data_IF_250269836968
#
_entry.id   IF_250269836968
#
_cell.length_a   1.000
_cell.length_b   1.000
_cell.length_c   1.000
_cell.angle_alpha   90.00
_cell.angle_beta   90.00
_cell.angle_gamma   90.00
#
_symmetry.space_group_name_H-M   'P 1'
#
loop_
_entity.id
_entity.type
_entity.pdbx_description
1 polymer ?
#
# COMPACT_ATOMS: atom_id res chain seq x y z
N UNK A 1 3.23 -0.45 23.53
CA UNK A 1 3.10 -1.55 24.32
C UNK A 1 4.76 -1.97 23.47
N UNK A 2 5.62 -2.89 24.06
CA UNK A 2 6.71 -3.45 23.67
C UNK A 2 7.10 -3.44 22.03
N UNK A 3 7.64 -3.22 21.29
CA UNK A 3 7.78 -2.98 20.09
C UNK A 3 8.13 -4.71 19.85
N UNK A 4 8.31 -5.31 20.27
CA UNK A 4 8.71 -7.08 20.49
C UNK A 4 7.93 -7.55 21.00
N UNK A 5 7.77 -8.69 20.97
CA UNK A 5 6.93 -10.21 21.92
C UNK A 5 7.86 -11.37 21.69
N UNK A 6 8.14 -12.17 22.76
CA UNK A 6 9.47 -13.54 22.50
C UNK A 6 7.96 -14.36 22.19
N UNK A 7 8.27 -15.35 20.99
CA UNK A 7 7.52 -16.46 20.47
C UNK A 7 7.10 -17.38 21.93
N UNK A 8 6.38 -18.22 21.67
CA UNK A 8 6.23 -18.95 22.84
C UNK A 8 6.95 -19.70 22.40
N UNK A 9 7.13 -20.95 21.24
CA UNK A 9 7.79 -21.85 21.00
C UNK A 9 9.01 -20.78 20.26
N UNK A 10 10.18 -20.57 20.96
CA UNK A 10 11.27 -19.36 19.69
C UNK A 10 11.86 -20.82 18.91
N UNK A 11 11.99 -20.28 17.44
CA UNK A 11 13.04 -21.31 17.16
C UNK A 11 14.31 -21.96 17.60
N UNK A 12 14.72 -22.84 17.53
CA UNK A 12 16.55 -23.49 18.64
C UNK A 12 17.54 -22.85 17.92
N UNK A 13 18.07 -22.80 18.89
CA UNK A 13 19.58 -21.52 18.38
C UNK A 13 20.21 -22.44 17.22
N UNK A 14 20.78 -23.93 17.32
CA UNK A 14 21.39 -25.32 16.13
C UNK A 14 20.06 -24.39 14.80
N UNK A 15 18.91 -23.93 15.10
CA UNK A 15 18.01 -24.27 13.40
C UNK A 15 19.04 -23.63 12.47
N UNK A 16 19.22 -24.69 11.49
CA UNK A 16 19.67 -24.11 10.26
C UNK A 16 18.76 -24.32 8.85
N UNK A 17 17.95 -23.37 8.01
CA UNK A 17 17.54 -23.56 7.05
C UNK A 17 17.80 -24.48 6.15
N UNK A 18 17.45 -25.73 5.32
CA UNK A 18 18.44 -26.66 4.29
C UNK A 18 18.25 -25.88 3.52
N UNK A 19 19.18 -25.96 3.01
CA UNK A 19 20.18 -25.02 1.66
C UNK A 19 20.63 -23.66 2.06
N UNK A 20 19.63 -23.29 3.02
CA UNK A 20 20.28 -21.86 3.36
C UNK A 20 21.71 -21.17 3.07
N UNK A 21 21.78 -20.04 2.38
CA UNK A 21 22.75 -19.43 2.10
C UNK A 21 23.00 -18.07 3.06
N UNK A 22 24.11 -18.29 4.08
CA UNK A 22 24.08 -17.38 5.35
C UNK A 22 24.55 -15.59 4.31
N UNK A 23 23.86 -15.03 4.74
CA UNK A 23 23.89 -13.53 4.18
C UNK A 23 23.86 -12.68 5.49
N UNK A 24 24.76 -11.60 5.54
CA UNK A 24 25.56 -11.05 6.38
C UNK A 24 24.31 -9.69 6.20
N UNK A 25 23.65 -9.22 7.04
CA UNK A 25 22.39 -8.21 6.85
C UNK A 25 23.09 -6.81 6.98
N UNK A 26 22.85 -5.61 5.70
CA UNK A 26 24.00 -4.62 6.33
C UNK A 26 22.43 -3.45 6.59
N UNK A 27 22.74 -2.27 6.57
CA UNK A 27 22.18 -1.40 7.02
C UNK A 27 21.48 -0.86 5.89
N UNK A 28 20.07 -0.38 5.68
CA UNK A 28 19.35 0.09 4.54
C UNK A 28 18.80 -1.30 3.80
N UNK A 29 19.01 -3.02 4.34
CA UNK A 29 18.84 -4.19 3.29
C UNK A 29 17.37 -4.04 4.35
N UNK A 30 16.64 -4.58 3.81
CA UNK A 30 14.99 -5.18 4.40
C UNK A 30 14.85 -6.72 4.00
N UNK A 31 13.73 -7.08 5.00
CA UNK A 31 13.10 -8.17 4.64
C UNK A 31 12.41 -8.50 3.11
N UNK A 32 11.91 -7.36 2.59
CA UNK A 32 11.27 -7.13 1.50
C UNK A 32 12.63 -6.50 0.53
N UNK A 33 13.34 -6.51 0.85
CA UNK A 33 14.41 -6.07 -0.52
C UNK A 33 15.89 -7.34 -0.73
N UNK A 34 15.72 -8.01 0.45
CA UNK A 34 16.26 -9.74 0.30
C UNK A 34 15.38 -10.13 -0.66
N UNK A 35 14.18 -10.76 -0.11
CA UNK A 35 12.93 -11.35 -0.74
C UNK A 35 13.16 -10.92 -2.30
N UNK A 36 12.69 -9.63 -2.60
CA UNK A 36 12.40 -9.72 -3.96
C UNK A 36 14.21 -9.45 -4.94
N UNK A 37 15.29 -9.58 -4.29
CA UNK A 37 16.23 -10.02 -4.99
C UNK A 37 16.49 -11.30 -5.20
N UNK A 38 15.68 -12.04 -4.64
CA UNK A 38 15.76 -13.92 -4.98
C UNK A 38 14.35 -14.14 -5.13
N UNK A 39 13.51 -13.10 -5.67
CA UNK A 39 12.11 -13.75 -5.89
C UNK A 39 10.93 -13.91 -5.76
N UNK A 40 11.04 -14.21 -4.15
CA UNK A 40 10.04 -14.60 -3.04
C UNK A 40 8.99 -13.82 -2.63
N UNK A 41 8.26 -14.32 -1.49
CA UNK A 41 7.39 -13.77 -0.66
C UNK A 41 8.15 -12.99 0.51
N UNK A 42 8.61 -11.67 1.08
CA UNK A 42 9.51 -10.84 2.21
C UNK A 42 8.83 -12.16 3.81
N UNK A 43 7.58 -12.68 3.40
CA UNK A 43 7.28 -13.61 4.28
C UNK A 43 7.81 -14.89 4.70
N UNK A 44 7.51 -15.40 3.36
CA UNK A 44 8.41 -16.77 2.99
C UNK A 44 9.78 -16.44 3.16
N UNK A 45 10.76 -15.31 3.17
CA UNK A 45 12.27 -15.13 3.44
C UNK A 45 12.23 -15.50 5.24
N UNK A 46 10.82 -14.71 5.84
CA UNK A 46 11.01 -14.60 7.28
C UNK A 46 10.72 -15.85 7.71
N UNK A 47 9.83 -16.83 7.30
CA UNK A 47 9.35 -18.15 7.28
C UNK A 47 10.61 -19.36 6.93
N UNK A 48 11.30 -18.66 6.55
CA UNK A 48 12.53 -19.20 5.77
C UNK A 48 13.47 -19.59 7.02
N UNK A 49 14.24 -18.52 7.50
CA UNK A 49 14.52 -18.20 8.90
C UNK A 49 13.97 -18.80 10.36
N UNK A 50 12.86 -18.60 10.29
CA UNK A 50 12.19 -18.58 11.61
C UNK A 50 10.68 -18.91 11.59
N UNK A 51 10.66 -20.18 11.20
CA UNK A 51 9.71 -20.93 11.19
C UNK A 51 8.65 -20.90 11.66
N UNK A 52 7.15 -21.22 11.92
CA UNK A 52 5.99 -20.77 12.19
C UNK A 52 5.18 -19.07 12.33
N UNK A 53 5.98 -18.47 12.05
CA UNK A 53 5.67 -16.68 11.61
C UNK A 53 4.98 -16.52 10.73
N UNK A 54 4.28 -17.74 9.51
CA UNK A 54 3.58 -17.40 8.64
C UNK A 54 1.99 -17.92 9.41
N UNK A 55 1.99 -18.97 10.34
CA UNK A 55 0.96 -18.90 10.97
C UNK A 55 0.23 -18.12 12.45
N UNK A 56 1.66 -17.77 12.83
CA UNK A 56 1.53 -16.73 13.40
C UNK A 56 0.53 -14.93 12.92
N UNK A 57 1.06 -14.75 11.76
CA UNK A 57 0.88 -13.78 11.09
C UNK A 57 -0.90 -13.73 10.72
N UNK A 58 -0.98 -15.20 9.92
CA UNK A 58 -2.38 -15.44 9.76
C UNK A 58 -3.40 -15.11 10.98
N UNK A 59 -3.48 -14.97 12.34
CA UNK A 59 -3.94 -15.13 12.90
C UNK A 59 -3.91 -13.91 13.69
N UNK A 60 -2.71 -13.39 13.77
CA UNK A 60 -2.56 -11.96 14.03
C UNK A 60 -1.10 -11.54 13.85
N UNK A 61 -1.23 -10.56 12.58
CA UNK A 61 -0.20 -10.07 11.93
C UNK A 61 0.65 -9.12 13.15
N UNK A 62 0.03 -8.30 13.89
CA UNK A 62 0.88 -7.58 14.69
C UNK A 62 1.59 -8.04 15.92
N UNK A 63 0.73 -9.28 15.88
CA UNK A 63 1.87 -10.20 17.04
C UNK A 63 2.87 -10.72 16.26
N UNK A 64 2.91 -11.21 14.98
CA UNK A 64 3.92 -11.89 14.18
C UNK A 64 4.92 -10.69 14.37
N UNK A 65 4.20 -9.28 14.07
CA UNK A 65 5.52 -8.07 13.44
C UNK A 65 6.40 -7.92 14.63
N UNK A 66 5.57 -7.99 15.63
CA UNK A 66 6.95 -7.86 17.45
C UNK A 66 7.25 -9.46 17.38
N UNK A 67 6.68 -10.69 17.28
CA UNK A 67 7.73 -11.61 17.12
C UNK A 67 8.95 -11.78 15.77
N UNK A 68 8.68 -11.02 14.60
CA UNK A 68 10.44 -11.32 13.94
C UNK A 68 10.77 -9.78 14.42
N UNK A 69 10.16 -8.79 15.16
CA UNK A 69 11.16 -7.63 16.20
C UNK A 69 11.94 -8.34 17.36
N UNK A 70 11.10 -9.45 17.55
CA UNK A 70 12.06 -10.32 19.09
C UNK A 70 13.13 -11.11 18.66
N UNK A 71 13.10 -12.06 17.17
CA UNK A 71 14.02 -12.42 16.45
C UNK A 71 15.26 -11.64 15.68
N UNK A 72 14.89 -10.47 15.43
CA UNK A 72 15.90 -9.41 15.11
C UNK A 72 16.63 -8.73 16.08
N UNK A 73 16.13 -8.73 17.17
CA UNK A 73 17.06 -8.27 18.40
C UNK A 73 17.68 -9.06 18.91
N UNK A 74 17.09 -10.49 19.46
CA UNK A 74 17.68 -11.82 19.84
C UNK A 74 19.07 -12.18 19.04
N UNK A 75 18.74 -12.95 18.17
CA UNK A 75 19.22 -13.55 17.50
C UNK A 75 20.06 -12.72 16.04
N UNK A 76 19.32 -12.46 15.79
CA UNK A 76 20.21 -11.47 14.47
C UNK A 76 20.84 -10.26 15.00
N UNK A 77 20.47 -9.58 16.01
CA UNK A 77 21.70 -8.61 16.95
C UNK A 77 20.89 -6.98 16.60
N UNK A 78 19.90 -7.21 15.45
CA UNK A 78 19.59 -5.84 15.68
C UNK A 78 19.00 -5.08 16.40
N UNK A 79 19.24 -4.25 17.02
CA UNK A 79 18.74 -3.08 17.81
C UNK A 79 18.40 -1.59 17.70
N UNK A 80 18.80 -1.38 16.06
CA UNK A 80 18.29 -0.10 15.64
C UNK A 80 16.89 -0.15 15.19
N UNK A 81 16.26 0.60 15.75
CA UNK A 81 14.57 0.86 15.38
C UNK A 81 14.49 1.70 13.11
N UNK A 82 13.48 1.06 12.80
CA UNK A 82 13.34 1.36 11.53
C UNK A 82 12.65 3.12 11.82
N UNK A 83 12.69 4.00 10.83
CA UNK A 83 12.39 5.23 11.16
C UNK A 83 10.50 5.87 11.47
N UNK A 84 9.92 4.62 11.25
CA UNK A 84 8.85 4.68 11.26
C UNK A 84 8.43 4.20 13.19
N UNK A 85 9.50 3.64 13.42
CA UNK A 85 9.42 3.18 15.43
C UNK A 85 8.88 1.83 15.78
N UNK A 86 8.63 1.54 14.46
CA UNK A 86 7.34 0.01 14.92
C UNK A 86 8.24 -1.22 14.42
N UNK A 87 9.52 -1.59 14.03
CA UNK A 87 10.27 -2.36 13.71
C UNK A 87 11.67 -2.05 13.88
N UNK A 88 12.65 -2.88 14.09
CA UNK A 88 13.70 -3.14 14.43
C UNK A 88 14.21 -3.28 13.05
N UNK A 89 15.50 -2.61 12.29
CA UNK A 89 15.98 -2.33 10.92
C UNK A 89 17.28 -3.38 10.96
N UNK A 90 17.37 -4.01 10.07
CA UNK A 90 19.26 -4.48 9.90
C UNK A 90 19.94 -3.49 9.94
N UNK A 91 21.14 -3.90 10.67
CA UNK A 91 22.36 -2.75 10.67
C UNK A 91 23.38 -3.52 10.74
N UNK A 92 24.70 -2.96 10.25
CA UNK A 92 25.60 -3.22 10.32
C UNK A 92 26.57 -3.34 11.47
N UNK A 93 27.79 -4.41 11.12
CA UNK A 93 28.94 -4.30 12.30
C UNK A 93 28.41 -5.21 13.17
N UNK A 94 27.59 -6.16 13.42
CA UNK A 94 26.79 -5.94 14.92
C UNK A 94 27.61 -7.82 15.52
N UNK A 95 28.04 -7.79 16.43
CA UNK A 95 28.93 -8.67 17.10
C UNK A 95 27.83 -9.77 18.38
N UNK A 96 26.56 -8.85 18.45
CA UNK A 96 25.60 -9.99 19.09
C UNK A 96 24.99 -10.48 18.28
N UNK A 97 23.48 -11.20 19.18
CA UNK A 97 22.95 -12.53 18.32
C UNK A 97 22.63 -13.87 19.08
N UNK A 98 22.26 -14.58 18.32
CA UNK A 98 22.25 -15.99 19.14
C UNK A 98 22.30 -17.08 17.87
N UNK A 99 22.58 -18.06 18.32
CA UNK A 99 22.88 -19.50 17.27
C UNK A 99 23.46 -19.03 15.91
N UNK A 100 23.16 -19.59 14.63
CA UNK A 100 23.33 -18.87 13.74
C UNK A 100 22.96 -17.97 12.56
N UNK A 101 22.16 -17.00 13.40
CA UNK A 101 22.30 -15.37 12.70
C UNK A 101 23.13 -14.53 14.24
N UNK A 102 23.67 -15.19 14.59
CA UNK A 102 24.90 -14.11 15.34
C UNK A 102 25.68 -13.39 14.46
N UNK A 103 25.85 -12.03 14.79
CA UNK A 103 26.49 -11.00 13.82
C UNK A 103 25.75 -10.53 12.84
N UNK A 104 24.64 -10.09 13.41
CA UNK A 104 23.67 -9.88 11.50
C UNK A 104 23.67 -10.45 10.80
N UNK A 105 23.37 -11.83 10.77
CA UNK A 105 23.10 -13.09 9.75
C UNK A 105 21.49 -12.89 9.72
N UNK A 106 21.15 -13.51 8.51
CA UNK A 106 20.23 -14.65 8.12
C UNK A 106 20.51 -15.71 6.88
N UNK A 107 19.53 -16.18 6.75
CA UNK A 107 19.42 -17.59 5.35
C UNK A 107 18.64 -17.05 4.31
N UNK A 108 19.46 -17.44 3.01
CA UNK A 108 18.28 -16.74 2.29
C UNK A 108 18.32 -18.43 1.39
N UNK A 109 17.05 -18.94 1.13
CA UNK A 109 16.94 -19.63 0.62
C UNK A 109 17.61 -19.96 -1.03
N UNK A 110 17.88 -21.38 -2.04
CA UNK A 110 18.45 -20.86 -2.44
C UNK A 110 17.69 -21.07 -3.98
N UNK A 111 18.06 -19.82 -5.13
CA UNK A 111 17.43 -19.22 -6.12
C UNK A 111 18.34 -18.45 -7.06
N UNK A 112 18.71 -18.96 -8.01
CA UNK A 112 19.46 -18.01 -8.43
C UNK A 112 21.19 -17.61 -8.05
N UNK A 113 22.31 -17.53 -9.04
CA UNK A 113 23.06 -17.46 -7.90
C UNK A 113 23.15 -15.75 -7.79
N UNK A 114 24.55 -15.61 -6.99
CA UNK A 114 24.60 -14.06 -6.35
C UNK A 114 24.76 -12.99 -7.27
N UNK A 115 24.88 -11.98 -7.67
CA UNK A 115 25.94 -11.38 -8.79
C UNK A 115 27.37 -11.53 -7.84
N UNK A 116 28.14 -11.32 -8.67
CA UNK A 116 29.69 -11.86 -8.31
C UNK A 116 30.04 -10.93 -7.18
N UNK A 117 31.05 -11.18 -5.98
CA UNK A 117 31.28 -10.25 -5.21
C UNK A 117 32.27 -9.18 -5.73
N UNK A 118 31.99 -7.65 -5.37
CA UNK A 118 32.38 -6.56 -5.46
C UNK A 118 34.44 -6.86 -5.39
N UNK A 119 34.52 -6.98 -6.04
CA UNK A 119 36.04 -6.95 -5.58
C UNK A 119 36.88 -5.80 -5.16
N UNK A 120 37.88 -5.68 -4.74
CA UNK A 120 38.15 -4.35 -4.14
C UNK A 120 38.55 -3.26 -5.31
N UNK A 121 38.22 -2.40 -5.54
CA UNK A 121 38.64 -1.88 -6.77
C UNK A 121 39.81 -0.62 -6.48
N UNK A 122 40.76 -0.40 -7.07
CA UNK A 122 41.58 0.73 -6.93
C UNK A 122 41.30 2.37 -7.36
N UNK A 123 41.58 2.83 -6.64
CA UNK A 123 41.18 4.71 -6.40
C UNK A 123 41.13 5.15 -7.56
N UNK A 124 40.07 4.94 -8.22
CA UNK A 124 39.83 5.87 -9.57
C UNK A 124 38.23 6.93 -9.78
N UNK A 125 38.53 8.19 -9.57
CA UNK A 125 37.95 8.84 -9.89
C UNK A 125 35.96 9.30 -9.29
N UNK A 126 35.92 10.61 -9.48
CA UNK A 126 34.54 10.51 -8.62
C UNK A 126 33.31 10.08 -9.32
N UNK A 127 32.79 9.04 -9.26
CA UNK A 127 31.44 8.26 -9.63
C UNK A 127 30.31 9.47 -10.10
N UNK A 128 29.94 9.01 -10.91
CA UNK A 128 28.61 9.88 -11.07
C UNK A 128 27.11 9.55 -10.02
N UNK A 129 26.80 10.08 -9.52
CA UNK A 129 26.29 10.44 -7.87
C UNK A 129 24.88 9.50 -8.24
N UNK A 130 24.53 8.68 -7.68
CA UNK A 130 23.58 7.59 -7.29
C UNK A 130 22.59 8.19 -7.50
N UNK A 131 21.54 7.15 -8.20
CA UNK A 131 20.22 7.85 -8.67
C UNK A 131 19.82 8.51 -7.52
N UNK A 132 19.20 10.13 -7.57
CA UNK A 132 18.44 10.65 -6.79
C UNK A 132 17.30 9.71 -6.55
N UNK A 133 16.96 9.82 -4.90
CA UNK A 133 15.54 9.31 -5.17
C UNK A 133 14.68 10.30 -6.03
N UNK A 134 13.56 9.25 -5.94
CA UNK A 134 12.54 10.61 -7.48
C UNK A 134 12.57 11.60 -6.48
N UNK A 135 12.98 13.10 -6.85
CA UNK A 135 12.57 14.37 -6.27
C UNK A 135 11.19 14.44 -6.42
N UNK A 136 11.08 14.98 -4.95
CA UNK A 136 9.69 14.95 -4.11
C UNK A 136 9.19 16.47 -4.36
N UNK A 137 9.60 16.57 -6.05
CA UNK A 137 8.93 18.03 -6.18
C UNK A 137 7.91 17.53 -7.69
N UNK A 138 6.71 17.93 -7.68
CA UNK A 138 5.72 17.77 -8.49
C UNK A 138 6.09 17.57 -10.10
N UNK A 139 5.39 16.61 -10.91
CA UNK A 139 5.96 16.68 -12.37
C UNK A 139 5.24 16.45 -13.25
N UNK A 140 5.14 17.66 -14.01
CA UNK A 140 4.45 17.35 -15.51
C UNK A 140 4.59 16.02 -15.96
N UNK A 141 2.65 15.45 -16.17
CA UNK A 141 2.57 14.25 -16.76
C UNK A 141 3.30 14.34 -18.41
N UNK A 142 4.20 13.18 -18.50
CA UNK A 142 4.68 12.97 -20.03
C UNK A 142 4.65 11.54 -20.05
N UNK A 143 3.72 10.42 -19.41
CA UNK A 143 3.44 9.56 -19.62
C UNK A 143 2.07 9.26 -19.34
N UNK A 144 0.94 8.78 -20.38
CA UNK A 144 -0.58 8.54 -20.42
C UNK A 144 -0.95 6.83 -20.70
N UNK A 145 -1.68 6.19 -20.01
CA UNK A 145 -1.98 5.24 -20.25
C UNK A 145 -3.78 5.03 -20.10
N UNK A 146 -4.48 4.08 -20.62
CA UNK A 146 -5.80 4.15 -20.38
C UNK A 146 -5.81 3.05 -19.23
N UNK A 147 -6.81 2.35 -18.29
CA UNK A 147 -6.55 1.23 -17.50
C UNK A 147 -7.00 -0.04 -18.47
N UNK A 148 -6.21 -0.93 -17.83
CA UNK A 148 -6.02 -2.75 -18.37
C UNK A 148 -7.36 -3.13 -17.99
N UNK A 149 -7.69 -4.19 -18.46
CA UNK A 149 -8.90 -5.28 -18.31
C UNK A 149 -8.73 -5.16 -17.10
N UNK A 150 -8.02 -5.96 -16.08
CA UNK A 150 -8.12 -6.03 -15.08
C UNK A 150 -8.65 -4.86 -13.74
N UNK A 151 -7.61 -3.96 -14.20
CA UNK A 151 -7.78 -2.46 -13.94
C UNK A 151 -9.19 -2.56 -13.32
N UNK A 152 -9.76 -2.29 -14.40
CA UNK A 152 -11.33 -1.88 -14.71
C UNK A 152 -12.03 -3.06 -14.01
N UNK A 153 -12.00 -4.34 -14.44
CA UNK A 153 -12.75 -5.37 -13.66
C UNK A 153 -12.70 -4.90 -11.83
N UNK A 154 -11.17 -4.77 -11.37
CA UNK A 154 -11.35 -4.10 -10.11
C UNK A 154 -12.58 -3.01 -9.91
N UNK A 155 -12.02 -2.07 -10.75
CA UNK A 155 -13.16 -0.89 -10.50
C UNK A 155 -14.37 -1.28 -10.43
N UNK A 156 -14.64 -1.76 -11.23
CA UNK A 156 -16.30 -2.20 -11.49
C UNK A 156 -16.61 -2.95 -9.68
N UNK A 157 -15.72 -3.73 -9.64
CA UNK A 157 -16.17 -4.60 -8.48
C UNK A 157 -15.67 -3.80 -7.29
N UNK A 158 -15.95 -2.30 -7.10
CA UNK A 158 -15.81 -1.50 -5.90
C UNK A 158 -16.56 -0.97 -6.10
N UNK A 159 -16.72 0.11 -7.45
CA UNK A 159 -17.47 1.40 -8.16
C UNK A 159 -18.96 0.67 -8.91
N UNK A 160 -18.96 -0.53 -9.42
CA UNK A 160 -19.81 -0.60 -10.43
C UNK A 160 -20.25 -0.15 -11.18
N UNK A 161 -21.34 0.04 -11.59
CA UNK A 161 -21.78 1.10 -12.91
C UNK A 161 -21.75 2.62 -13.22
N UNK A 162 -21.04 3.33 -12.07
CA UNK A 162 -21.66 4.39 -12.05
C UNK A 162 -20.04 4.43 -12.13
N UNK A 163 -18.91 4.86 -12.73
CA UNK A 163 -17.83 5.15 -13.43
C UNK A 163 -18.48 5.77 -14.60
N UNK A 164 -17.52 6.95 -15.20
CA UNK A 164 -17.50 7.18 -16.74
C UNK A 164 -16.89 6.38 -17.51
N UNK A 165 -17.26 6.68 -18.64
CA UNK A 165 -16.43 5.97 -19.89
C UNK A 165 -14.78 5.38 -19.40
N UNK A 166 -14.45 4.51 -19.65
CA UNK A 166 -12.81 3.80 -19.16
C UNK A 166 -12.12 4.84 -20.39
N UNK A 167 -12.09 4.78 -21.67
CA UNK A 167 -11.64 5.49 -22.28
C UNK A 167 -12.02 6.98 -22.04
N UNK A 168 -12.41 7.81 -21.30
CA UNK A 168 -12.27 9.10 -20.50
C UNK A 168 -11.53 9.27 -18.94
N UNK A 169 -10.83 8.07 -18.66
CA UNK A 169 -10.19 7.99 -17.73
C UNK A 169 -8.80 8.03 -17.78
N UNK A 170 -7.22 8.49 -17.51
CA UNK A 170 -6.16 8.22 -18.05
C UNK A 170 -5.74 7.89 -16.43
N UNK A 171 -4.57 7.38 -16.44
CA UNK A 171 -3.84 7.07 -15.62
C UNK A 171 -2.29 7.76 -16.34
N UNK A 172 -1.62 8.12 -15.15
CA UNK A 172 -0.54 9.12 -16.12
C UNK A 172 0.47 9.69 -14.76
N UNK A 173 1.75 9.42 -14.73
CA UNK A 173 3.45 9.69 -14.28
C UNK A 173 3.23 11.17 -13.84
N UNK A 174 2.02 11.94 -13.63
CA UNK A 174 2.32 13.13 -13.04
C UNK A 174 2.17 12.93 -11.53
N UNK A 175 3.07 13.98 -11.15
CA UNK A 175 2.84 14.06 -9.62
C UNK A 175 2.32 15.31 -8.97
N UNK A 176 2.07 15.99 -7.78
CA UNK A 176 1.27 17.02 -7.37
C UNK A 176 2.91 17.74 -6.09
N UNK A 177 2.30 18.56 -5.54
CA UNK A 177 3.47 19.39 -4.81
C UNK A 177 3.68 18.47 -3.96
N UNK A 178 4.60 18.40 -3.37
CA UNK A 178 5.34 17.22 -2.31
C UNK A 178 5.37 15.52 -2.95
N UNK A 179 5.37 15.71 -4.10
CA UNK A 179 5.59 13.91 -4.61
C UNK A 179 4.66 13.06 -4.59
N UNK A 180 2.99 14.01 -4.45
CA UNK A 180 1.95 13.56 -4.12
C UNK A 180 0.97 12.75 -5.42
N UNK A 181 0.29 12.21 -5.05
CA UNK A 181 -0.86 11.54 -5.80
C UNK A 181 -1.80 12.35 -6.16
N UNK A 182 -2.52 12.71 -7.08
CA UNK A 182 -3.57 13.68 -7.36
C UNK A 182 -4.44 13.13 -8.43
N UNK A 183 -6.46 13.52 -8.24
CA UNK A 183 -6.57 13.35 -9.28
C UNK A 183 -7.16 14.38 -9.65
N UNK A 184 -7.46 15.09 -10.71
CA UNK A 184 -8.27 16.17 -11.80
C UNK A 184 -9.46 15.64 -13.12
N UNK A 185 -10.03 16.28 -12.92
CA UNK A 185 -10.99 16.79 -14.04
C UNK A 185 -10.46 17.96 -14.88
N UNK A 186 -11.46 17.97 -15.85
CA UNK A 186 -11.14 19.44 -17.18
C UNK A 186 -10.19 20.02 -18.00
N UNK A 187 -10.56 21.04 -18.52
CA UNK A 187 -9.97 21.44 -19.98
C UNK A 187 -8.45 21.87 -19.64
N UNK A 188 -7.25 21.41 -19.13
CA UNK A 188 -5.94 21.98 -18.84
C UNK A 188 -5.55 20.48 -19.41
N UNK A 189 -6.07 19.77 -19.53
CA UNK A 189 -5.61 18.24 -20.66
C UNK A 189 -7.11 17.87 -21.45
N UNK A 190 -8.07 18.12 -21.69
CA UNK A 190 -9.17 17.94 -22.86
C UNK A 190 -8.88 18.02 -23.72
N UNK A 191 -8.62 16.75 -24.97
CA UNK A 191 -7.91 16.85 -25.87
C UNK A 191 -6.76 17.21 -25.96
N UNK A 192 -5.99 17.53 -24.99
CA UNK A 192 -4.47 18.19 -25.09
C UNK A 192 -3.31 16.84 -24.88
N UNK A 193 -3.71 15.87 -24.38
CA UNK A 193 -2.81 14.58 -23.86
C UNK A 193 -3.00 13.58 -26.11
N UNK A 194 -2.15 14.07 -26.37
CA UNK A 194 -1.82 12.98 -27.60
C UNK A 194 -2.43 11.55 -27.65
N UNK A 195 -1.67 10.89 -26.17
CA UNK A 195 -1.97 9.44 -26.11
C UNK A 195 -3.27 8.96 -25.73
N UNK A 196 -4.20 10.32 -25.19
CA UNK A 196 -5.15 9.83 -24.61
C UNK A 196 -6.19 10.56 -25.13
N UNK A 197 -6.78 10.74 -26.43
CA UNK A 197 -7.06 12.15 -27.16
C UNK A 197 -8.94 12.11 -26.30
N UNK A 198 -9.27 11.17 -25.85
CA UNK A 198 -11.05 11.19 -25.13
C UNK A 198 -10.84 11.22 -23.43
N UNK A 199 -9.68 11.78 -23.11
CA UNK A 199 -9.16 12.01 -21.69
C UNK A 199 -10.29 12.97 -21.45
N UNK A 200 -11.30 12.72 -19.98
CA UNK A 200 -11.78 13.52 -19.12
C UNK A 200 -11.31 14.09 -17.64
N UNK A 201 -10.44 12.75 -16.86
CA UNK A 201 -10.14 12.50 -15.59
C UNK A 201 -8.94 11.99 -15.88
N UNK A 202 -8.04 12.54 -15.11
CA UNK A 202 -6.51 11.82 -15.22
C UNK A 202 -6.03 11.78 -13.35
N UNK A 203 -5.71 10.41 -13.44
CA UNK A 203 -5.07 9.78 -11.85
C UNK A 203 -3.54 10.13 -12.19
N UNK A 204 -2.89 10.96 -11.68
CA UNK A 204 -1.62 10.83 -11.41
C UNK A 204 -0.60 10.67 -10.31
N UNK A 205 0.12 9.36 -10.39
CA UNK A 205 0.79 8.32 -9.73
C UNK A 205 1.69 8.10 -9.47
N UNK A 206 2.50 9.09 -10.37
CA UNK A 206 4.34 9.07 -10.36
C UNK A 206 4.54 7.34 -10.82
N UNK A 207 5.13 6.81 -10.88
CA UNK A 207 6.13 5.97 -10.95
C UNK A 207 4.74 4.47 -10.69
N UNK A 208 4.28 4.12 -9.94
CA UNK A 208 2.82 3.83 -9.63
C UNK A 208 1.78 3.52 -11.07
N UNK A 209 2.10 4.13 -11.78
CA UNK A 209 1.37 4.53 -13.13
C UNK A 209 1.67 3.28 -14.24
N UNK A 210 3.31 2.57 -14.36
CA UNK A 210 3.87 1.67 -15.16
C UNK A 210 3.58 0.18 -14.45
N UNK A 211 2.76 0.57 -12.99
CA UNK A 211 1.96 -0.88 -12.08
C UNK A 211 0.91 -1.55 -12.62
N UNK A 212 0.42 -2.74 -12.48
CA UNK A 212 -0.89 -2.94 -12.32
C UNK A 212 -1.67 -2.39 -11.13
N UNK A 213 -2.67 -1.70 -10.92
CA UNK A 213 -3.42 -0.67 -10.55
C UNK A 213 -4.61 -1.67 -9.63
N UNK A 214 -4.35 -2.96 -9.77
CA UNK A 214 -5.27 -3.50 -8.74
C UNK A 214 -4.32 -4.79 -7.93
N UNK A 215 -2.85 -4.05 -8.03
CA UNK A 215 -1.59 -4.81 -7.19
C UNK A 215 -1.78 -4.70 -5.93
N UNK A 216 -1.82 -5.47 -4.80
CA UNK A 216 -1.41 -5.27 -3.12
C UNK A 216 -0.34 -4.70 -2.91
N UNK A 217 0.71 -4.59 -3.72
CA UNK A 217 2.07 -4.04 -3.82
C UNK A 217 2.27 -2.87 -3.25
N UNK A 218 3.15 -2.45 -2.39
CA UNK A 218 3.19 -1.26 -1.46
C UNK A 218 3.72 -0.14 -2.69
N UNK A 219 3.37 0.76 -2.40
CA UNK A 219 3.67 2.40 -3.13
C UNK A 219 5.15 2.81 -2.74
N UNK A 220 5.53 2.21 -1.98
CA UNK A 220 6.88 2.46 -1.27
C UNK A 220 8.22 2.27 -2.47
N UNK A 221 8.87 3.09 -2.54
CA UNK A 221 9.97 2.88 -3.67
C UNK A 221 9.38 3.42 -4.88
N UNK A 222 7.82 3.20 -5.11
CA UNK A 222 7.57 3.72 -6.44
C UNK A 222 7.09 5.31 -6.39
N UNK A 223 7.03 6.12 -5.33
CA UNK A 223 6.48 7.76 -4.46
C UNK A 223 7.26 7.56 -3.75
N UNK A 224 7.45 8.94 -3.68
CA UNK A 224 8.49 9.69 -2.26
C UNK A 224 7.46 9.48 -0.90
N UNK A 225 6.87 8.94 -0.43
CA UNK A 225 6.01 8.90 0.68
C UNK A 225 5.36 7.52 0.29
N UNK A 226 4.71 6.44 1.47
CA UNK A 226 4.16 5.82 1.65
C UNK A 226 2.68 5.52 1.53
N UNK A 227 1.80 5.55 0.78
CA UNK A 227 0.34 5.91 0.27
C UNK A 227 -0.23 4.55 0.30
N UNK A 228 0.38 3.46 1.07
CA UNK A 228 -0.26 2.23 1.69
C UNK A 228 -0.02 1.19 -0.15
N UNK A 229 -1.07 0.36 -0.27
CA UNK A 229 -1.04 -0.54 -1.17
C UNK A 229 -1.34 0.18 -2.55
N UNK A 230 -0.72 -0.27 -3.68
CA UNK A 230 -1.14 0.24 -4.79
C UNK A 230 -2.40 0.23 -5.17
N UNK A 231 -3.13 -0.83 -4.67
CA UNK A 231 -4.75 -1.27 -4.86
C UNK A 231 -5.78 -0.16 -4.29
N UNK A 232 -5.30 0.18 -2.77
CA UNK A 232 -5.29 1.06 -1.81
C UNK A 232 -5.91 2.58 -2.81
N UNK A 233 -4.42 3.07 -3.14
CA UNK A 233 -4.41 4.16 -3.88
C UNK A 233 -4.95 4.52 -4.65
N UNK A 234 -5.38 3.33 -5.53
CA UNK A 234 -6.29 3.51 -6.55
C UNK A 234 -7.30 4.09 -6.48
N UNK A 235 -8.00 2.89 -5.54
CA UNK A 235 -9.57 2.82 -4.84
C UNK A 235 -9.58 4.73 -4.75
N UNK A 236 -8.46 5.02 -3.55
CA UNK A 236 -8.71 6.73 -3.55
C UNK A 236 -9.11 7.35 -4.77
N UNK A 237 -7.59 7.31 -5.33
CA UNK A 237 -7.78 8.24 -6.46
C UNK A 237 -9.16 8.12 -7.32
N UNK A 238 -9.45 6.84 -7.75
CA UNK A 238 -10.76 6.49 -8.44
C UNK A 238 -11.69 6.80 -8.05
N UNK A 239 -12.08 7.60 -6.70
CA UNK A 239 -12.88 7.78 -6.00
C UNK A 239 -13.45 9.02 -6.26
N UNK A 240 -12.04 10.21 -6.16
CA UNK A 240 -12.29 11.26 -7.54
C UNK A 240 -12.58 11.65 -8.22
N UNK A 241 -11.92 10.59 -9.10
CA UNK A 241 -13.04 10.32 -10.55
C UNK A 241 -14.33 10.02 -10.57
N UNK A 242 -14.90 9.40 -9.87
CA UNK A 242 -15.96 9.05 -9.54
C UNK A 242 -17.03 10.20 -8.90
N UNK A 243 -16.32 10.89 -7.78
CA UNK A 243 -16.98 12.32 -7.47
C UNK A 243 -16.92 13.42 -8.67
N UNK A 244 -15.80 13.52 -9.48
CA UNK A 244 -16.05 14.83 -10.22
C UNK A 244 -17.37 13.92 -11.44
N UNK A 245 -17.60 12.83 -11.91
CA UNK A 245 -18.50 12.46 -12.64
C UNK A 245 -19.46 12.67 -11.69
N UNK A 246 -20.09 12.11 -10.71
CA UNK A 246 -21.51 12.51 -10.55
C UNK A 246 -22.48 13.25 -9.38
N UNK A 247 -20.76 14.31 -8.88
CA UNK A 247 -21.19 15.34 -8.29
C UNK A 247 -20.85 16.59 -8.78
N UNK A 248 -22.41 17.37 -9.33
CA UNK A 248 -21.91 19.16 -9.99
C UNK A 248 -21.53 20.01 -9.00
N UNK A 249 -21.40 19.69 -7.34
CA UNK A 249 -20.22 20.76 -6.94
C UNK A 249 -19.10 20.46 -6.24
N UNK A 250 -18.73 19.79 -7.68
CA UNK A 250 -17.03 19.19 -7.23
C UNK A 250 -16.21 20.56 -8.46
N UNK A 251 -15.55 21.25 -7.42
CA UNK A 251 -15.02 22.54 -8.01
C UNK A 251 -14.04 22.07 -7.78
N UNK A 252 -12.69 21.95 -8.46
CA UNK A 252 -11.34 21.96 -8.89
C UNK A 252 -10.51 22.21 -8.19
N UNK A 253 -10.83 22.66 -7.07
CA UNK A 253 -9.67 23.56 -5.58
C UNK A 253 -9.81 22.99 -4.64
N UNK A 254 -10.45 21.21 -4.58
CA UNK A 254 -9.67 20.62 -3.44
C UNK A 254 -8.56 19.44 -3.75
N UNK A 255 -8.30 18.91 -4.76
CA UNK A 255 -7.05 18.31 -4.98
C UNK A 255 -5.74 19.15 -4.86
N UNK A 256 -6.01 20.90 -4.59
CA UNK A 256 -4.65 21.21 -4.84
C UNK A 256 -4.73 22.28 -3.84
N UNK A 257 -4.61 21.79 -2.72
CA UNK A 257 -4.11 22.28 -1.62
C UNK A 257 -4.10 21.57 -0.55
N UNK A 258 -2.73 20.80 -0.35
CA UNK A 258 -1.31 21.66 -0.08
C UNK A 258 -1.11 22.27 1.51
N UNK A 259 -0.48 21.08 2.03
CA UNK A 259 1.00 22.20 2.84
C UNK A 259 0.45 22.49 4.77
N UNK A 260 -0.66 22.11 4.95
CA UNK A 260 -0.94 22.27 6.44
C UNK A 260 -1.79 21.94 7.53
N UNK A 261 -1.37 20.82 8.64
CA UNK A 261 -1.49 21.18 9.99
C UNK A 261 -2.27 19.52 10.10
N UNK A 262 -2.50 19.05 10.76
CA UNK A 262 -2.78 17.89 11.09
C UNK A 262 -4.19 17.44 11.87
N UNK A 263 -5.19 17.99 10.63
CA UNK A 263 -6.72 17.99 10.90
C UNK A 263 -7.51 17.47 9.62
N UNK A 264 -7.76 16.02 9.76
CA UNK A 264 -8.81 15.78 9.05
C UNK A 264 -8.83 14.55 8.35
N UNK A 265 -7.90 13.85 8.73
CA UNK A 265 -8.03 12.38 8.15
C UNK A 265 -8.77 11.25 9.15
N UNK A 266 -9.40 11.98 10.05
CA UNK A 266 -9.77 11.38 11.13
C UNK A 266 -11.10 11.53 10.49
N UNK A 267 -11.92 10.49 10.46
CA UNK A 267 -13.83 10.22 10.23
C UNK A 267 -14.15 9.08 11.21
N UNK A 268 -15.09 9.73 11.69
CA UNK A 268 -16.03 8.42 12.64
C UNK A 268 -17.03 7.85 11.57
N UNK A 269 -17.23 6.57 10.83
CA UNK A 269 -18.18 5.92 10.26
C UNK A 269 -19.75 5.75 11.52
N UNK A 270 -20.72 6.55 10.27
CA UNK A 270 -22.10 6.70 10.59
C UNK A 270 -22.93 7.70 10.14
N UNK A 271 -21.87 9.21 10.26
CA UNK A 271 -22.55 10.10 9.66
C UNK A 271 -23.04 9.92 7.91
N UNK A 272 -23.76 11.19 7.91
CA UNK A 272 -24.51 11.08 6.63
C UNK A 272 -23.21 11.11 5.48
N UNK A 273 -23.41 10.98 4.25
CA UNK A 273 -21.95 10.96 3.13
C UNK A 273 -21.40 12.83 2.64
N UNK A 274 -22.73 13.73 2.82
CA UNK A 274 -22.14 15.11 2.68
C UNK A 274 -21.82 15.77 3.82
N UNK A 275 -22.13 15.32 5.14
CA UNK A 275 -21.04 15.59 6.17
C UNK A 275 -19.51 15.65 6.05
N UNK A 276 -18.81 14.35 5.50
CA UNK A 276 -17.77 14.12 5.06
C UNK A 276 -17.62 15.24 3.99
N UNK A 277 -16.10 15.53 4.02
CA UNK A 277 -15.50 16.52 2.80
C UNK A 277 -14.77 15.31 1.97
N UNK A 278 -14.32 15.75 0.87
CA UNK A 278 -13.80 14.87 -0.61
C UNK A 278 -12.84 13.68 -0.47
N UNK A 279 -11.91 13.71 0.71
CA UNK A 279 -10.68 13.46 1.25
C UNK A 279 -11.12 12.29 2.01
N UNK A 280 -12.34 12.72 3.22
CA UNK A 280 -13.04 11.86 3.95
C UNK A 280 -13.91 10.86 3.49
N UNK A 281 -14.36 11.21 2.16
CA UNK A 281 -15.00 10.39 1.45
C UNK A 281 -14.59 9.08 0.87
N UNK A 282 -13.62 9.73 -0.18
CA UNK A 282 -12.63 8.71 -0.71
C UNK A 282 -11.87 7.76 -0.05
N UNK A 283 -11.67 8.58 1.57
CA UNK A 283 -10.67 7.64 3.04
C UNK A 283 -12.17 6.73 2.92
N UNK A 284 -12.99 6.72 3.32
CA UNK A 284 -14.29 5.31 3.43
C UNK A 284 -13.87 4.69 2.48
N UNK A 285 -14.09 4.96 1.14
CA UNK A 285 -14.08 3.86 -0.07
C UNK A 285 -13.05 2.66 0.20
N UNK A 286 -11.43 4.09 0.35
CA UNK A 286 -10.19 3.43 0.63
C UNK A 286 -10.39 2.59 1.81
N UNK A 287 -10.48 2.85 3.24
CA UNK A 287 -10.67 1.96 4.14
C UNK A 287 -11.56 0.57 3.93
N UNK A 288 -12.88 0.73 3.29
CA UNK A 288 -13.72 -0.20 3.40
C UNK A 288 -12.83 -1.40 2.38
N UNK A 289 -12.20 -0.74 0.68
CA UNK A 289 -11.46 -1.87 0.80
C UNK A 289 -10.41 -2.43 0.94
N UNK A 290 -9.62 -1.45 1.71
CA UNK A 290 -8.34 -1.86 2.59
C UNK A 290 -8.61 -3.10 4.01
N UNK A 291 -9.78 -3.13 4.55
CA UNK A 291 -10.18 -3.96 5.56
C UNK A 291 -11.01 -4.85 5.04
N UNK A 292 -11.50 -5.31 4.01
CA UNK A 292 -11.93 -5.90 3.53
C UNK A 292 -11.74 -7.70 3.96
N UNK A 293 -10.33 -7.87 3.74
CA UNK A 293 -9.67 -8.84 4.28
C UNK A 293 -9.29 -8.78 5.76
N UNK A 294 -8.38 -7.53 5.99
CA UNK A 294 -7.82 -7.40 7.53
C UNK A 294 -8.57 -7.54 8.51
N UNK A 295 -9.36 -6.42 8.44
CA UNK A 295 -10.66 -6.46 9.34
C UNK A 295 -12.27 -6.21 9.07
N UNK A 296 -12.70 -7.60 8.94
CA UNK A 296 -13.91 -7.23 8.28
C UNK A 296 -14.90 -6.26 8.53
N UNK A 297 -15.33 -6.32 10.14
CA UNK A 297 -16.06 -5.45 10.87
C UNK A 297 -15.69 -3.87 10.73
N UNK A 298 -14.30 -3.63 10.35
CA UNK A 298 -14.67 -2.38 10.16
C UNK A 298 -15.03 -1.47 8.47
N UNK A 299 -14.60 -3.21 7.72
CA UNK A 299 -15.34 -2.84 6.26
C UNK A 299 -16.45 -2.71 6.68
N UNK A 300 -17.58 -3.58 7.00
CA UNK A 300 -18.72 -3.77 7.48
C UNK A 300 -19.88 -2.58 7.68
N UNK A 301 -18.64 -1.28 8.46
CA UNK A 301 -19.14 -0.31 8.66
C UNK A 301 -18.95 1.30 8.08
N UNK A 302 -18.09 0.72 6.88
CA UNK A 302 -17.89 1.57 5.87
C UNK A 302 -18.96 1.39 4.45
N UNK A 303 -19.43 -0.41 4.56
CA UNK A 303 -20.14 -0.74 3.21
C UNK A 303 -21.02 -0.02 2.88
N UNK A 304 -22.28 0.32 3.43
CA UNK A 304 -23.41 0.93 3.51
C UNK A 304 -23.01 2.22 2.28
N UNK A 305 -21.46 3.17 2.61
CA UNK A 305 -21.67 4.04 1.83
C UNK A 305 -21.45 3.68 0.33
N UNK A 306 -20.48 2.21 -0.34
CA UNK A 306 -20.00 1.83 -1.05
C UNK A 306 -21.31 1.15 -1.71
N UNK A 307 -22.27 0.84 -0.86
CA UNK A 307 -23.66 0.22 -1.38
C UNK A 307 -24.64 1.29 -1.94
N UNK A 308 -24.89 1.84 -0.82
CA UNK A 308 -26.20 3.21 -1.25
C UNK A 308 -25.71 4.40 -1.73
N UNK A 309 -24.38 4.86 -2.05
CA UNK A 309 -23.74 6.55 -2.37
C UNK A 309 -22.91 5.45 -3.76
N UNK A 310 -21.78 5.33 -3.55
CA UNK A 310 -21.16 5.00 -4.44
C UNK A 310 -21.39 3.91 -5.64
N UNK A 311 -22.09 2.48 -5.63
CA UNK A 311 -22.15 1.36 -6.65
C UNK A 311 -24.03 2.04 -6.77
N UNK A 312 -25.06 2.95 -6.34
CA UNK A 312 -26.27 2.99 -6.89
C UNK A 312 -26.15 4.49 -7.45
N UNK A 313 -24.93 5.37 -7.22
CA UNK A 313 -24.84 6.84 -7.62
C UNK A 313 -26.05 7.60 -6.87
N UNK A 314 -26.38 7.59 -5.50
CA UNK A 314 -26.91 8.09 -4.82
C UNK A 314 -26.52 9.11 -4.13
N UNK A 315 -25.95 10.47 -4.46
CA UNK A 315 -25.19 11.05 -3.94
C UNK A 315 -25.77 11.66 -2.21
N UNK A 316 -26.83 11.78 -1.57
CA UNK A 316 -27.37 11.42 -0.38
C UNK A 316 -27.48 10.27 -0.01
N UNK A 317 -26.40 10.05 1.56
CA UNK A 317 -26.86 8.74 2.22
C UNK A 317 -28.38 9.22 3.18
N UNK A 318 -29.24 8.36 3.21
CA UNK A 318 -30.55 9.15 3.91
C UNK A 318 -29.98 8.84 5.55
N UNK A 319 -30.46 10.26 6.25
CA UNK A 319 -30.36 10.55 7.60
C UNK A 319 -31.20 9.57 8.27
N UNK A 320 -30.70 9.03 9.44
CA UNK A 320 -31.01 8.28 10.19
C UNK A 320 -31.38 6.94 10.01
N UNK A 321 -30.50 6.66 9.03
CA UNK A 321 -30.39 4.89 8.34
C UNK A 321 -29.56 4.32 9.64
N UNK A 322 -30.33 3.88 10.15
CA UNK A 322 -29.97 3.03 11.78
C UNK A 322 -28.99 1.77 10.72
N UNK A 323 -27.68 1.76 11.38
CA UNK A 323 -26.35 0.82 10.89
C UNK A 323 -26.96 -0.68 11.25
N UNK A 324 -27.98 -0.89 12.41
CA UNK A 324 -28.07 -2.04 13.17
C UNK A 324 -28.91 -2.41 12.34
N UNK A 325 -30.32 -1.55 11.94
CA UNK A 325 -30.92 -1.91 10.71
C UNK A 325 -30.41 -2.24 9.59
N UNK A 326 -29.06 -1.63 8.91
CA UNK A 326 -28.82 -1.93 7.50
C UNK A 326 -27.86 -2.93 7.60
N UNK A 327 -27.28 -3.37 8.99
CA UNK A 327 -26.24 -4.43 9.50
C UNK A 327 -27.18 -6.19 9.49
N UNK A 328 -28.60 -5.56 9.57
CA UNK A 328 -29.55 -6.98 9.61
C UNK A 328 -30.58 -7.02 8.30
N UNK A 329 -30.18 -6.29 7.56
CA UNK A 329 -30.86 -6.56 6.32
C UNK A 329 -29.61 -6.84 5.59
N UNK A 330 -28.62 -7.07 5.61
CA UNK A 330 -27.25 -7.43 4.72
C UNK A 330 -26.84 -8.75 5.28
N UNK A 331 -27.29 -8.91 6.86
CA UNK A 331 -27.41 -10.30 7.43
C UNK A 331 -28.33 -11.36 6.48
N UNK A 332 -29.57 -10.74 6.60
CA UNK A 332 -30.66 -11.42 5.87
C UNK A 332 -30.38 -11.51 4.39
N UNK A 333 -29.94 -10.77 3.79
CA UNK A 333 -29.07 -10.50 2.20
C UNK A 333 -28.51 -11.92 1.72
N UNK A 334 -27.21 -11.89 2.72
CA UNK A 334 -26.23 -12.82 2.90
C UNK A 334 -26.72 -14.13 3.36
N UNK A 335 -27.83 -14.32 3.90
CA UNK A 335 -28.89 -15.69 4.23
C UNK A 335 -29.19 -16.18 2.86
N UNK A 336 -29.97 -15.38 2.37
CA UNK A 336 -30.68 -15.29 1.12
C UNK A 336 -30.11 -16.10 -0.32
N UNK A 337 -28.72 -15.79 -0.06
CA UNK A 337 -27.75 -16.25 -0.75
C UNK A 337 -27.15 -17.14 -0.73
N UNK A 338 -27.65 -18.14 0.05
CA UNK A 338 -26.56 -19.32 0.84
C UNK A 338 -27.94 -20.41 0.26
N UNK A 339 -28.86 -20.19 -0.09
CA UNK A 339 -30.18 -20.97 -0.39
C UNK A 339 -29.78 -21.45 -2.02
#
# INVERSE_FOLDING_TARGET
MPNQERPLKPVVESYVPPAGIRHAVTAGETWISLAKRIGIDPWDLIEFNFPGIKLVKQRDFQQATRQVNWYLAEYVGCRAMSPDRQNFAFSSGMTGGKGGWRGGFIYLPPGTPPPPPIAPTPPVAPTPAAPTPPECEGSRPDFARVLDVSERDFARNVFGPTLPPWETIAITNGLGAGGRPWTNDGPFFRGSNPMVPSMRYAINLGNVAFSNLASPSPTFGLLCDNFGRICDLFVHEMTHVWQAFNDSNWTMARSFWAQTIGAGYDYTPGDSWDSYNVEQQAHIVEDWHKYKISSPMLAEERYPYVRLVIRSGRLTFPRGLDLVALKKDLQDLRARHLD
#
